data_IF_587936055497
#
_entry.id   IF_587936055497
#
_cell.length_a   1.000
_cell.length_b   1.000
_cell.length_c   1.000
_cell.angle_alpha   90.00
_cell.angle_beta   90.00
_cell.angle_gamma   90.00
#
_symmetry.space_group_name_H-M   'P 1'
#
loop_
_entity.id
_entity.type
_entity.pdbx_description
1 polymer ?
#
# COMPACT_ATOMS: atom_id res chain seq x y z
N UNK A 1 8.36 -29.97 -14.09
CA UNK A 1 8.49 -28.47 -15.38
C UNK A 1 6.76 -28.41 -15.29
N UNK A 2 7.05 -27.19 -15.52
CA UNK A 2 5.29 -25.99 -15.48
C UNK A 2 4.71 -26.23 -16.59
N UNK A 3 3.49 -26.54 -16.59
CA UNK A 3 2.39 -27.34 -17.43
C UNK A 3 2.71 -26.60 -18.71
N UNK A 4 2.51 -25.52 -18.94
CA UNK A 4 2.93 -24.33 -19.86
C UNK A 4 3.83 -24.87 -21.09
N UNK A 5 4.95 -25.53 -20.46
CA UNK A 5 6.38 -25.69 -21.34
C UNK A 5 5.90 -27.20 -21.63
N UNK A 6 5.00 -27.96 -21.17
CA UNK A 6 4.80 -29.49 -21.63
C UNK A 6 3.37 -29.10 -23.19
N UNK A 7 2.40 -28.18 -22.81
CA UNK A 7 1.27 -28.12 -23.52
C UNK A 7 1.89 -26.47 -24.92
N UNK A 8 2.52 -26.07 -24.33
CA UNK A 8 3.45 -25.22 -25.78
C UNK A 8 4.94 -25.93 -25.66
N UNK A 9 5.11 -25.87 -26.73
CA UNK A 9 6.75 -26.19 -26.56
C UNK A 9 7.73 -25.19 -26.69
N UNK A 10 7.07 -24.21 -27.33
CA UNK A 10 8.11 -23.10 -27.67
C UNK A 10 7.80 -21.82 -27.24
N UNK A 11 6.67 -21.78 -26.16
CA UNK A 11 6.18 -20.23 -25.69
C UNK A 11 6.89 -19.71 -24.02
N UNK A 12 7.20 -18.55 -24.47
CA UNK A 12 8.25 -17.87 -23.53
C UNK A 12 7.27 -17.30 -22.48
N UNK A 13 7.46 -17.80 -21.06
CA UNK A 13 6.11 -17.20 -20.45
C UNK A 13 7.29 -15.64 -19.80
N UNK A 14 6.25 -15.18 -20.74
CA UNK A 14 6.56 -13.14 -20.25
C UNK A 14 5.51 -12.67 -19.21
N UNK A 15 6.16 -12.65 -18.26
CA UNK A 15 5.83 -11.84 -16.66
C UNK A 15 5.38 -10.40 -17.39
N UNK A 16 4.22 -10.26 -17.41
CA UNK A 16 3.97 -8.93 -17.94
C UNK A 16 3.73 -7.82 -16.42
N UNK A 17 4.57 -6.67 -16.73
CA UNK A 17 4.73 -5.93 -15.89
C UNK A 17 3.71 -5.26 -15.57
N UNK A 18 2.84 -5.04 -15.88
CA UNK A 18 1.02 -4.33 -14.92
C UNK A 18 0.63 -5.37 -14.08
N UNK A 19 0.97 -7.01 -14.68
CA UNK A 19 -0.09 -7.93 -13.55
C UNK A 19 1.20 -8.41 -12.57
N UNK A 20 2.36 -8.23 -12.35
CA UNK A 20 3.61 -8.18 -11.37
C UNK A 20 2.91 -6.55 -10.45
N UNK A 21 2.72 -5.57 -11.19
CA UNK A 21 2.44 -4.06 -10.33
C UNK A 21 0.92 -4.33 -9.52
N UNK A 22 0.06 -4.89 -10.13
CA UNK A 22 -1.15 -5.28 -9.35
C UNK A 22 -1.51 -6.70 -8.96
N UNK A 23 -0.43 -7.45 -8.61
CA UNK A 23 0.08 -8.44 -7.80
C UNK A 23 0.63 -7.67 -6.39
N UNK A 24 1.64 -7.11 -6.37
CA UNK A 24 2.16 -6.28 -5.65
C UNK A 24 1.17 -5.42 -4.82
N UNK A 25 0.51 -4.21 -5.27
CA UNK A 25 -0.81 -3.63 -4.85
C UNK A 25 -1.71 -4.42 -4.01
N UNK A 26 -2.05 -5.36 -4.88
CA UNK A 26 -3.42 -6.76 -4.22
C UNK A 26 -3.04 -7.01 -2.88
N UNK A 27 -1.72 -7.59 -2.80
CA UNK A 27 -1.09 -7.92 -1.73
C UNK A 27 -0.38 -6.87 -0.52
N UNK A 28 0.03 -5.36 -0.84
CA UNK A 28 0.03 -4.70 0.05
C UNK A 28 -1.27 -4.45 0.72
N UNK A 29 -2.29 -4.61 0.28
CA UNK A 29 -3.90 -3.84 0.22
C UNK A 29 -4.06 -4.89 1.43
N UNK A 30 -3.86 -6.43 1.32
CA UNK A 30 -3.99 -7.53 2.21
C UNK A 30 -3.55 -7.36 3.62
N UNK A 31 -1.95 -7.06 3.28
CA UNK A 31 -1.55 -6.48 4.35
C UNK A 31 -2.01 -5.45 5.09
N UNK A 32 -1.94 -4.43 4.85
CA UNK A 32 -2.38 -2.95 5.56
C UNK A 32 -3.64 -3.43 6.24
N UNK A 33 -4.78 -4.26 5.87
CA UNK A 33 -5.75 -4.94 6.29
C UNK A 33 -5.65 -5.57 7.51
N UNK A 34 -4.60 -6.33 7.31
CA UNK A 34 -4.35 -7.52 8.41
C UNK A 34 -3.37 -6.11 9.16
N UNK A 35 -2.55 -5.76 9.18
CA UNK A 35 -2.11 -4.58 9.97
C UNK A 35 -3.14 -3.92 10.74
N UNK A 36 -3.73 -3.21 10.08
CA UNK A 36 -5.06 -2.73 10.68
C UNK A 36 -5.78 -2.98 11.72
N UNK A 37 -6.57 -4.48 11.30
CA UNK A 37 -7.35 -5.19 12.21
C UNK A 37 -6.98 -5.55 13.55
N UNK A 38 -4.91 -5.05 13.29
CA UNK A 38 -4.80 -5.61 15.10
C UNK A 38 -4.47 -4.35 16.04
N UNK A 39 -5.26 -2.99 15.67
CA UNK A 39 -5.17 -2.21 16.48
C UNK A 39 -6.48 -2.22 16.89
N UNK A 40 -6.95 -1.78 17.97
CA UNK A 40 -8.60 -1.19 18.49
C UNK A 40 -8.82 -0.17 17.61
N UNK A 41 -10.10 -0.85 17.40
CA UNK A 41 -11.16 0.63 16.55
C UNK A 41 -11.07 1.98 16.67
N UNK A 42 -11.17 2.56 17.72
CA UNK A 42 -10.86 3.93 18.22
C UNK A 42 -9.36 4.60 18.13
N UNK A 43 -8.67 3.32 18.38
CA UNK A 43 -7.02 4.07 17.98
C UNK A 43 -6.59 4.94 17.04
N UNK A 44 -5.92 5.55 16.90
CA UNK A 44 -5.48 6.57 16.01
C UNK A 44 -4.92 5.55 14.69
N UNK A 45 -3.77 4.64 15.47
CA UNK A 45 -3.61 4.11 13.96
C UNK A 45 -4.53 3.42 13.68
N UNK A 46 -5.22 3.10 14.10
CA UNK A 46 -6.79 2.03 12.99
C UNK A 46 -7.34 2.89 12.58
N UNK A 47 -7.81 4.44 12.79
CA UNK A 47 -8.47 5.46 12.05
C UNK A 47 -8.00 5.94 10.74
N UNK A 48 -6.39 5.99 11.25
CA UNK A 48 -5.21 6.47 10.03
C UNK A 48 -5.38 4.93 8.71
N UNK A 49 -5.06 4.43 9.46
CA UNK A 49 -5.20 3.17 8.38
C UNK A 49 -6.46 3.41 7.65
N UNK A 50 -7.50 3.37 8.00
CA UNK A 50 -8.68 3.27 7.53
C UNK A 50 -9.06 4.45 6.93
N UNK A 51 -9.14 5.38 6.87
CA UNK A 51 -9.68 6.92 7.03
C UNK A 51 -8.54 7.09 5.44
N UNK A 52 -7.50 6.85 5.75
CA UNK A 52 -6.76 7.36 4.58
C UNK A 52 -6.05 6.31 3.57
N UNK A 53 -6.92 5.16 3.59
CA UNK A 53 -6.20 3.97 2.55
C UNK A 53 -6.16 4.49 1.28
N UNK A 54 -6.65 5.09 0.74
CA UNK A 54 -6.78 5.75 -1.04
C UNK A 54 -5.03 6.53 -1.16
N UNK A 55 -4.51 7.35 0.26
CA UNK A 55 -2.88 7.57 -0.13
C UNK A 55 -2.56 6.80 -0.11
N UNK A 56 -2.44 5.58 0.49
CA UNK A 56 -1.21 4.36 -0.11
C UNK A 56 -1.05 3.73 -0.84
N UNK A 57 -2.14 4.07 -2.34
CA UNK A 57 -2.91 3.49 -3.42
C UNK A 57 -2.07 4.32 -4.44
N UNK A 58 -1.89 4.96 -3.75
CA UNK A 58 -1.34 6.89 -5.10
C UNK A 58 0.04 6.22 -5.30
N UNK A 59 0.95 6.26 -6.34
CA UNK A 59 2.05 6.46 -6.31
C UNK A 59 2.75 7.51 -5.20
N UNK A 60 3.69 7.26 -4.67
CA UNK A 60 4.21 8.10 -3.87
C UNK A 60 4.64 9.53 -4.03
N UNK A 61 5.31 9.47 -5.96
CA UNK A 61 5.76 10.69 -6.19
C UNK A 61 4.36 11.66 -7.15
N UNK A 62 3.54 10.87 -7.02
CA UNK A 62 1.81 11.80 -7.28
C UNK A 62 1.69 11.93 -6.66
N UNK A 63 1.86 11.57 -5.31
CA UNK A 63 1.56 12.87 -3.85
C UNK A 63 1.15 14.06 -4.25
N UNK A 64 -0.40 14.59 -4.30
CA UNK A 64 -0.42 16.29 -3.96
C UNK A 64 0.50 16.30 -2.63
N UNK A 65 0.90 17.96 -3.12
CA UNK A 65 1.92 18.67 -2.38
C UNK A 65 1.01 19.55 -1.77
N UNK A 66 -0.21 19.67 -2.03
CA UNK A 66 -1.36 20.44 -1.03
C UNK A 66 -2.05 19.82 0.09
N UNK A 67 -1.68 20.88 1.03
CA UNK A 67 -1.94 20.22 2.35
C UNK A 67 -4.15 20.93 2.53
N UNK A 68 -4.10 19.64 3.44
CA UNK A 68 -5.49 19.34 3.94
C UNK A 68 -5.76 19.03 5.44
N UNK A 69 -6.85 19.59 6.12
CA UNK A 69 -6.94 19.40 7.32
C UNK A 69 -7.44 17.80 7.51
N UNK A 70 -6.74 17.17 7.82
CA UNK A 70 -7.07 15.63 8.53
C UNK A 70 -7.76 15.04 9.74
N UNK A 71 -9.11 15.34 10.21
CA UNK A 71 -9.94 15.32 11.28
C UNK A 71 -9.28 13.47 11.46
N UNK A 72 -8.32 12.94 11.44
CA UNK A 72 -7.84 11.85 11.83
C UNK A 72 -6.80 12.57 12.70
N UNK A 73 -6.23 13.00 12.42
CA UNK A 73 -4.77 13.51 13.18
C UNK A 73 -5.19 15.04 13.57
N UNK A 74 -6.40 15.91 13.70
CA UNK A 74 -6.24 16.96 14.12
C UNK A 74 -5.92 18.34 13.71
N UNK A 75 -4.93 17.90 12.43
CA UNK A 75 -4.30 18.51 12.39
C UNK A 75 -4.17 18.84 10.70
N UNK A 76 -3.48 20.10 10.16
CA UNK A 76 -3.25 20.47 8.91
C UNK A 76 -2.58 19.64 7.88
N UNK A 77 -2.41 18.91 7.20
CA UNK A 77 -0.79 18.01 7.34
C UNK A 77 -0.77 17.88 5.54
N UNK A 78 0.12 17.61 4.71
CA UNK A 78 -0.04 17.27 3.25
C UNK A 78 -0.17 15.52 3.23
N UNK A 79 -0.54 15.02 2.44
CA UNK A 79 -0.66 13.98 1.81
C UNK A 79 0.57 13.06 2.36
N UNK A 80 1.78 13.54 1.51
CA UNK A 80 3.33 12.92 2.18
C UNK A 80 3.45 12.69 3.82
N UNK A 81 2.77 13.66 4.88
CA UNK A 81 2.92 13.60 6.25
C UNK A 81 2.16 12.56 6.66
N UNK A 82 0.70 12.62 6.45
CA UNK A 82 -0.31 11.34 6.99
C UNK A 82 0.26 10.09 5.95
N UNK A 83 0.91 10.08 5.10
CA UNK A 83 1.62 8.85 4.94
C UNK A 83 2.51 8.44 5.94
N UNK A 84 3.27 9.20 5.96
CA UNK A 84 4.73 8.97 6.79
C UNK A 84 4.29 8.68 8.16
N UNK A 85 3.46 9.46 8.99
CA UNK A 85 3.01 9.72 10.60
C UNK A 85 2.33 8.20 10.83
N UNK A 86 1.63 7.37 9.57
CA UNK A 86 0.70 6.33 9.11
C UNK A 86 2.01 5.05 9.32
N UNK A 87 3.17 4.98 8.28
CA UNK A 87 3.76 4.47 8.40
C UNK A 87 4.65 4.10 9.84
N UNK A 88 4.76 5.25 10.83
CA UNK A 88 5.36 5.47 11.57
C UNK A 88 4.54 4.52 13.14
N UNK A 89 3.34 3.74 13.14
CA UNK A 89 3.04 3.00 13.57
C UNK A 89 3.26 1.66 13.45
N UNK A 90 3.72 1.07 12.27
CA UNK A 90 4.27 -0.33 12.54
C UNK A 90 5.47 -0.68 11.25
N UNK A 91 6.25 -0.82 11.58
CA UNK A 91 7.57 -1.25 10.85
C UNK A 91 7.43 -1.92 9.82
N UNK A 92 6.85 -3.35 10.13
CA UNK A 92 6.06 -4.08 9.03
C UNK A 92 5.30 -3.56 7.71
N UNK A 93 4.39 -2.67 8.38
CA UNK A 93 3.29 -1.74 7.09
C UNK A 93 4.09 -0.80 6.41
N UNK A 94 5.40 -0.47 7.07
CA UNK A 94 6.79 0.78 5.90
C UNK A 94 7.52 -0.22 4.90
N UNK A 95 8.00 -1.07 5.88
CA UNK A 95 8.62 -2.23 4.53
C UNK A 95 7.92 -2.52 3.56
N UNK A 96 6.52 -3.16 3.64
CA UNK A 96 5.89 -3.52 2.69
C UNK A 96 4.85 -2.28 1.95
N UNK A 97 5.47 -1.04 2.58
CA UNK A 97 4.79 -0.06 1.58
C UNK A 97 6.01 0.46 0.74
N UNK A 98 7.62 0.69 1.24
CA UNK A 98 8.65 0.72 0.43
C UNK A 98 9.04 -0.22 -0.94
N UNK A 99 8.46 -1.28 -0.59
CA UNK A 99 8.90 -2.67 -2.05
C UNK A 99 7.73 -2.64 -2.73
N UNK A 100 6.33 -1.79 -2.24
CA UNK A 100 5.37 -1.97 -3.22
C UNK A 100 5.55 -0.87 -4.18
N UNK A 101 6.09 0.14 -3.43
CA UNK A 101 6.53 2.02 -4.08
C UNK A 101 7.57 2.04 -5.28
N UNK A 102 8.37 0.99 -5.40
CA UNK A 102 9.60 0.73 -6.01
C UNK A 102 9.38 1.52 -7.53
#
# INVERSE_FOLDING_TARGET
MPLARRLFQNTQIINDRFHIIQHLGRAFLKTRIAIMNQFDKKSLPYRALKNHWRLFQKDSRQLSCKSFHSKTFGQTLSPHEVVRKTLDFSEELANYYNLYQL
#
